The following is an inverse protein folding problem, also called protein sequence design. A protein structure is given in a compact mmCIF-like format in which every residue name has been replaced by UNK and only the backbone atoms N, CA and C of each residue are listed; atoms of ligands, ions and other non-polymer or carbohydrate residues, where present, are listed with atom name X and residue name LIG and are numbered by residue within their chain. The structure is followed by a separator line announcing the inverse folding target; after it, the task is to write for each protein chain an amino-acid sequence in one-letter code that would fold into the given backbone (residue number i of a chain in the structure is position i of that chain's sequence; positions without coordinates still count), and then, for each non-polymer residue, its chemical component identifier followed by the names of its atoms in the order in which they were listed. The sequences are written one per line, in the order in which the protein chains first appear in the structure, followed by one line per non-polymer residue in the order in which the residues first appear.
data_IF_796423281037
#
_entry.id   IF_796423281037
#
_cell.length_a   1.000
_cell.length_b   1.000
_cell.length_c   1.000
_cell.angle_alpha   90.00
_cell.angle_beta   90.00
_cell.angle_gamma   90.00
#
_symmetry.space_group_name_H-M   'P 1'
#
loop_
_entity.id
_entity.type
_entity.pdbx_description
1 polymer ?
#
# COMPACT_ATOMS: atom_id res chain seq x y z
N UNK A 1 33.71 -18.99 13.45
CA UNK A 1 32.79 -19.95 13.11
C UNK A 1 32.17 -20.32 15.19
N UNK A 2 30.93 -19.50 15.41
CA UNK A 2 30.71 -19.61 16.75
C UNK A 2 29.52 -21.02 16.88
N UNK A 3 30.09 -21.72 17.90
CA UNK A 3 29.48 -23.13 18.10
C UNK A 3 28.19 -22.99 18.50
N UNK A 4 27.20 -23.61 18.14
CA UNK A 4 25.73 -23.80 18.17
C UNK A 4 25.46 -24.57 19.19
N UNK A 5 24.72 -23.43 20.06
CA UNK A 5 24.74 -24.22 21.89
C UNK A 5 24.02 -25.03 21.95
N UNK A 6 24.55 -26.25 22.79
CA UNK A 6 24.04 -27.51 23.19
C UNK A 6 22.69 -27.05 24.46
N UNK A 7 22.01 -27.88 24.04
CA UNK A 7 20.62 -27.95 25.10
C UNK A 7 20.16 -29.16 25.80
N UNK A 8 20.11 -29.59 26.69
CA UNK A 8 19.48 -30.51 27.65
C UNK A 8 18.11 -30.35 27.32
N UNK A 9 17.70 -30.87 26.55
CA UNK A 9 16.25 -31.19 25.65
C UNK A 9 15.47 -32.42 26.71
N UNK A 10 15.79 -32.70 27.61
CA UNK A 10 15.18 -33.69 28.71
C UNK A 10 14.51 -33.08 29.51
N UNK A 11 15.25 -31.97 29.96
CA UNK A 11 14.20 -30.97 30.82
C UNK A 11 13.41 -30.21 30.44
N UNK A 12 12.33 -29.55 30.94
CA UNK A 12 11.42 -28.25 30.57
C UNK A 12 12.51 -26.93 30.60
N UNK A 13 13.58 -26.78 31.35
CA UNK A 13 14.50 -26.01 31.66
C UNK A 13 15.65 -25.94 30.13
N UNK A 14 15.86 -26.77 30.38
CA UNK A 14 16.66 -26.59 28.84
C UNK A 14 16.06 -26.64 27.48
N UNK A 15 14.68 -27.23 27.16
CA UNK A 15 13.67 -27.12 25.90
C UNK A 15 13.71 -25.62 25.94
N UNK A 16 13.13 -24.90 27.29
CA UNK A 16 12.52 -22.90 27.65
C UNK A 16 13.97 -22.28 27.20
N UNK A 17 15.23 -22.78 27.12
CA UNK A 17 16.36 -22.34 26.79
C UNK A 17 16.56 -22.12 25.44
N UNK A 18 16.36 -23.85 24.29
CA UNK A 18 16.57 -24.12 23.42
C UNK A 18 15.98 -23.66 22.70
N UNK A 19 14.12 -23.41 22.40
CA UNK A 19 13.07 -22.39 22.37
C UNK A 19 13.67 -20.36 21.93
N UNK A 20 14.01 -20.36 23.43
CA UNK A 20 14.49 -18.47 23.83
C UNK A 20 15.58 -18.38 22.26
N UNK A 21 16.59 -19.11 21.98
CA UNK A 21 17.63 -19.23 21.25
C UNK A 21 17.08 -19.51 19.89
N UNK A 22 16.06 -20.32 19.48
CA UNK A 22 15.63 -20.20 18.36
C UNK A 22 15.31 -18.73 18.12
N UNK A 23 14.22 -18.68 18.69
CA UNK A 23 12.89 -17.22 18.69
C UNK A 23 14.15 -16.43 18.80
N UNK A 24 15.34 -16.18 19.35
CA UNK A 24 15.96 -15.07 19.13
C UNK A 24 17.37 -14.98 17.53
N UNK A 25 17.64 -16.17 17.30
CA UNK A 25 17.72 -16.55 15.99
C UNK A 25 16.94 -16.44 15.02
N UNK A 26 15.58 -16.08 14.78
CA UNK A 26 14.49 -15.88 13.88
C UNK A 26 14.58 -14.53 14.04
N UNK A 27 14.84 -13.70 15.32
CA UNK A 27 14.34 -12.23 15.49
C UNK A 27 14.66 -10.88 13.85
N UNK A 28 15.73 -11.60 13.51
CA UNK A 28 16.37 -10.66 12.22
C UNK A 28 15.76 -11.36 10.88
N UNK A 29 14.91 -13.02 10.83
CA UNK A 29 14.82 -14.00 9.79
C UNK A 29 13.02 -14.47 9.86
N UNK A 30 12.43 -13.86 9.54
CA UNK A 30 10.38 -13.79 9.43
C UNK A 30 10.97 -15.16 8.76
N UNK A 31 11.65 -15.43 7.16
CA UNK A 31 11.60 -16.47 7.01
C UNK A 31 12.11 -17.81 7.59
N UNK A 32 13.21 -17.90 8.14
CA UNK A 32 13.69 -19.14 8.83
C UNK A 32 12.02 -19.28 9.96
N UNK A 33 11.91 -18.47 10.89
CA UNK A 33 10.60 -18.44 11.88
C UNK A 33 9.61 -19.15 11.12
N UNK A 34 9.48 -18.75 10.09
CA UNK A 34 7.86 -19.63 9.25
C UNK A 34 8.64 -21.07 8.89
N UNK A 35 9.70 -21.74 8.53
CA UNK A 35 10.29 -22.67 7.97
C UNK A 35 10.41 -23.89 9.56
N UNK A 36 10.42 -23.31 10.78
CA UNK A 36 10.94 -23.69 11.54
C UNK A 36 10.02 -23.95 13.10
N UNK A 37 8.70 -23.03 12.65
CA UNK A 37 7.87 -22.70 13.94
C UNK A 37 6.71 -23.74 13.55
N UNK A 38 6.72 -24.18 12.64
CA UNK A 38 5.38 -24.86 11.98
C UNK A 38 5.78 -26.05 11.88
N UNK A 39 4.45 -26.91 12.05
CA UNK A 39 5.15 -28.88 11.24
C UNK A 39 4.57 -29.26 9.67
N UNK A 40 5.39 -28.44 9.12
CA UNK A 40 5.54 -28.65 7.42
C UNK A 40 5.52 -29.70 6.55
N UNK A 41 4.84 -30.51 5.98
CA UNK A 41 4.31 -31.67 5.99
C UNK A 41 3.97 -32.80 6.76
N UNK A 42 3.46 -32.37 8.15
CA UNK A 42 2.73 -33.31 8.43
C UNK A 42 1.38 -32.56 9.09
N UNK A 43 0.59 -33.94 9.57
CA UNK A 43 -1.21 -33.34 9.99
C UNK A 43 -1.39 -32.39 9.18
N UNK A 44 -2.46 -31.13 9.53
CA UNK A 44 -2.78 -30.18 8.78
C UNK A 44 -2.12 -30.19 7.79
N UNK A 45 -1.17 -29.55 7.81
CA UNK A 45 0.42 -29.45 6.60
C UNK A 45 0.65 -30.50 5.84
N UNK A 46 0.37 -31.92 5.83
CA UNK A 46 0.17 -32.58 4.83
C UNK A 46 0.34 -32.28 3.04
N UNK A 47 1.48 -32.67 2.66
CA UNK A 47 1.72 -32.30 1.33
C UNK A 47 2.22 -30.52 0.93
N UNK A 48 1.94 -29.87 2.26
CA UNK A 48 2.90 -28.11 2.26
C UNK A 48 4.34 -28.21 2.61
N UNK A 49 5.56 -27.82 2.24
CA UNK A 49 6.48 -27.97 2.58
C UNK A 49 6.96 -26.23 2.84
N UNK A 50 5.93 -25.77 3.28
CA UNK A 50 6.43 -24.29 3.64
C UNK A 50 5.80 -22.89 2.88
N UNK A 51 5.85 -21.54 2.71
CA UNK A 51 5.66 -20.50 2.58
C UNK A 51 5.71 -20.69 0.65
N UNK A 52 4.46 -20.55 -0.20
CA UNK A 52 4.40 -20.05 -1.26
C UNK A 52 5.66 -19.56 -1.76
N UNK A 53 6.03 -19.42 -3.22
CA UNK A 53 6.82 -18.46 -3.49
C UNK A 53 6.71 -16.87 -3.33
N UNK A 54 5.52 -16.33 -3.52
CA UNK A 54 5.51 -14.82 -2.66
C UNK A 54 5.58 -14.51 -1.90
N UNK A 55 4.95 -15.18 -0.54
CA UNK A 55 5.35 -15.12 0.29
C UNK A 55 6.99 -15.17 1.01
N UNK A 56 7.87 -16.26 0.14
CA UNK A 56 9.00 -16.36 0.87
C UNK A 56 9.32 -14.96 -0.27
N UNK A 57 9.46 -14.34 -0.99
CA UNK A 57 9.74 -13.15 -1.73
C UNK A 57 9.69 -12.15 -0.51
N UNK A 58 8.48 -11.64 0.11
CA UNK A 58 8.09 -10.99 1.38
C UNK A 58 9.15 -11.46 2.68
N UNK A 59 9.21 -12.52 2.90
CA UNK A 59 9.46 -13.03 3.79
C UNK A 59 10.98 -12.54 4.09
N UNK A 60 11.70 -13.42 2.97
CA UNK A 60 12.84 -13.06 2.50
C UNK A 60 13.87 -11.34 2.63
N UNK A 61 13.01 -10.63 1.71
CA UNK A 61 12.69 -8.91 2.04
C UNK A 61 12.92 -8.48 3.09
N UNK A 62 11.98 -9.23 4.11
CA UNK A 62 11.85 -8.73 5.60
C UNK A 62 13.13 -8.76 6.54
N UNK A 63 13.53 -10.22 5.58
CA UNK A 63 15.05 -10.51 6.76
C UNK A 63 16.06 -9.60 5.71
N UNK A 64 16.21 -9.31 5.11
CA UNK A 64 17.86 -8.60 4.18
C UNK A 64 17.19 -7.33 5.14
N UNK A 65 16.43 -6.77 4.89
CA UNK A 65 16.26 -5.37 5.49
C UNK A 65 16.48 -5.15 6.95
N UNK A 66 15.89 -6.45 7.84
CA UNK A 66 16.74 -6.32 8.95
C UNK A 66 17.40 -6.54 9.48
N UNK A 67 18.69 -7.65 8.71
CA UNK A 67 20.21 -7.91 8.78
C UNK A 67 20.65 -6.57 8.39
N UNK A 68 20.29 -5.93 7.05
CA UNK A 68 21.00 -4.38 7.29
C UNK A 68 21.00 -3.33 7.77
N UNK A 69 19.91 -3.37 9.31
CA UNK A 69 19.74 -2.52 9.84
C UNK A 69 18.97 -1.11 9.65
N UNK A 70 18.34 -1.76 8.17
CA UNK A 70 17.81 -0.66 7.99
C UNK A 70 16.20 -0.74 8.46
N UNK A 71 15.60 -1.69 9.14
CA UNK A 71 14.27 -1.66 9.75
C UNK A 71 14.36 -0.82 11.08
N UNK A 72 15.31 -0.08 11.21
CA UNK A 72 15.88 0.35 12.57
C UNK A 72 16.12 2.14 12.10
N UNK A 73 15.91 2.47 10.48
CA UNK A 73 15.80 3.49 10.37
C UNK A 73 14.71 3.87 9.61
N UNK A 74 14.33 3.27 8.56
CA UNK A 74 12.88 3.44 8.43
C UNK A 74 11.59 2.46 8.66
N UNK A 75 10.66 2.99 8.50
CA UNK A 75 9.27 2.43 8.24
C UNK A 75 9.77 1.74 7.10
N UNK A 76 9.82 0.10 7.11
CA UNK A 76 9.02 -1.12 6.22
C UNK A 76 7.89 -1.07 6.20
N UNK A 77 7.53 -0.48 4.68
CA UNK A 77 6.20 -0.43 4.29
C UNK A 77 6.06 -1.74 2.72
N UNK A 78 4.88 -2.37 3.23
CA UNK A 78 4.69 -2.91 2.01
C UNK A 78 3.05 -3.52 1.87
N UNK A 79 3.28 -3.34 0.22
CA UNK A 79 1.43 -3.36 -0.21
C UNK A 79 1.37 -4.74 -0.94
N UNK A 80 0.42 -5.14 -1.15
CA UNK A 80 0.44 -6.81 -1.73
C UNK A 80 -1.16 -6.38 -2.00
N UNK A 81 -1.21 -6.29 -3.16
CA UNK A 81 -2.35 -6.64 -4.16
C UNK A 81 -2.92 -7.93 -4.84
N UNK A 82 -3.49 -8.64 -4.75
CA UNK A 82 -3.06 -9.88 -4.70
C UNK A 82 -5.23 -10.35 -5.85
N UNK A 83 -4.73 -11.27 -6.14
CA UNK A 83 -6.27 -12.55 -6.30
C UNK A 83 -6.75 -13.02 -5.06
N UNK A 84 -7.79 -13.75 -5.02
CA UNK A 84 -8.76 -14.62 -3.93
C UNK A 84 -7.61 -15.78 -3.66
N UNK A 85 -7.55 -16.17 -2.51
CA UNK A 85 -7.55 -17.51 -2.10
C UNK A 85 -5.55 -17.99 -2.33
N UNK A 86 -4.96 -16.90 -2.64
CA UNK A 86 -3.43 -16.99 -2.48
C UNK A 86 -2.72 -17.08 -1.14
N UNK A 87 -3.63 -16.94 -0.22
CA UNK A 87 -3.38 -17.44 0.95
C UNK A 87 -2.69 -15.93 1.82
N UNK A 88 -3.10 -14.93 1.94
CA UNK A 88 -2.58 -13.40 2.25
C UNK A 88 -2.72 -13.82 4.17
N UNK A 89 -4.17 -14.58 4.39
CA UNK A 89 -4.47 -14.30 5.80
C UNK A 89 -3.19 -15.08 6.85
N UNK A 90 -2.78 -16.34 5.73
CA UNK A 90 -2.17 -17.12 6.25
C UNK A 90 -0.53 -16.33 6.67
N UNK A 91 0.00 -15.70 5.67
CA UNK A 91 1.31 -14.46 6.26
C UNK A 91 1.20 -13.99 6.93
N UNK A 92 -0.36 -13.29 6.91
CA UNK A 92 -0.60 -12.33 8.05
C UNK A 92 -0.18 -12.90 8.93
N UNK A 93 -1.00 -13.76 9.47
CA UNK A 93 -0.65 -14.92 10.79
C UNK A 93 0.31 -15.13 11.04
N UNK A 94 1.45 -15.48 10.05
CA UNK A 94 2.77 -16.15 10.42
C UNK A 94 3.40 -14.64 10.83
N UNK A 95 3.18 -13.32 10.25
CA UNK A 95 3.74 -12.01 10.47
C UNK A 95 3.81 -12.09 11.96
N UNK A 96 2.64 -11.99 12.36
CA UNK A 96 1.96 -11.76 13.66
C UNK A 96 2.95 -12.60 14.47
N UNK A 97 2.64 -13.82 14.10
CA UNK A 97 3.42 -14.97 15.35
C UNK A 97 4.97 -14.46 15.25
N UNK A 98 5.36 -14.29 14.08
CA UNK A 98 6.87 -14.30 14.21
C UNK A 98 7.60 -12.83 14.85
N UNK A 99 6.49 -11.28 14.95
CA UNK A 99 6.61 -10.46 15.74
C UNK A 99 6.67 -10.62 16.94
N UNK A 100 5.82 -11.34 17.04
CA UNK A 100 5.58 -11.82 18.82
C UNK A 100 6.58 -13.06 19.30
N UNK A 101 7.08 -14.05 18.75
CA UNK A 101 7.37 -15.23 19.46
C UNK A 101 9.29 -14.37 19.29
N UNK A 102 9.42 -14.35 18.92
CA UNK A 102 10.87 -13.51 17.78
C UNK A 102 11.86 -12.46 18.63
N UNK A 103 10.52 -11.31 19.33
CA UNK A 103 10.95 -10.14 19.70
C UNK A 103 10.15 -9.31 20.94
N UNK A 104 10.57 -9.61 22.49
CA UNK A 104 9.88 -9.14 23.79
C UNK A 104 9.40 -7.68 23.25
N UNK A 105 8.03 -7.47 23.75
CA UNK A 105 7.21 -6.23 23.89
C UNK A 105 6.83 -5.53 22.32
N UNK A 106 6.88 -6.47 21.30
CA UNK A 106 6.59 -6.37 20.30
C UNK A 106 4.48 -5.65 20.31
N UNK A 107 4.62 -4.87 20.16
CA UNK A 107 2.72 -3.90 19.49
C UNK A 107 2.54 -4.43 18.04
N UNK A 108 1.82 -4.88 17.95
CA UNK A 108 0.65 -5.44 16.77
C UNK A 108 -0.60 -5.10 16.51
N UNK A 109 -0.81 -4.14 15.75
CA UNK A 109 -2.36 -3.82 15.47
C UNK A 109 -2.44 -4.61 13.96
N UNK A 110 -3.76 -5.01 14.03
CA UNK A 110 -4.12 -5.51 12.96
C UNK A 110 -5.61 -4.66 12.70
N UNK A 111 -5.90 -4.02 11.36
CA UNK A 111 -7.00 -3.81 10.94
C UNK A 111 -7.92 -4.39 9.69
N UNK A 112 -8.92 -4.06 9.54
CA UNK A 112 -9.40 -4.19 8.56
C UNK A 112 -11.19 -3.77 7.92
N UNK A 113 -12.17 -3.71 7.47
CA UNK A 113 -13.05 -3.17 6.84
C UNK A 113 -14.22 -3.30 8.09
N UNK A 114 -14.22 -4.61 8.83
CA UNK A 114 -14.87 -4.88 10.00
C UNK A 114 -14.90 -5.38 10.95
N UNK A 115 -14.87 -5.39 12.29
CA UNK A 115 -15.27 -6.55 13.36
C UNK A 115 -14.94 -7.86 13.48
N UNK A 116 -16.31 -7.79 12.49
CA UNK A 116 -16.81 -9.42 12.20
C UNK A 116 -15.10 -9.94 10.99
N UNK A 117 -14.82 -9.07 10.30
CA UNK A 117 -14.33 -9.43 9.48
C UNK A 117 -12.70 -10.41 10.40
N UNK A 118 -12.04 -9.07 11.13
CA UNK A 118 -11.09 -9.61 11.96
C UNK A 118 -11.28 -10.47 12.77
N UNK A 119 -12.62 -10.79 13.34
CA UNK A 119 -12.95 -11.62 14.24
C UNK A 119 -12.96 -13.19 13.93
N UNK A 120 -14.14 -13.56 12.56
CA UNK A 120 -14.45 -14.56 11.71
C UNK A 120 -12.91 -14.97 10.77
N UNK A 121 -12.48 -14.58 10.26
CA UNK A 121 -11.31 -14.63 9.29
C UNK A 121 -10.07 -14.29 9.69
N UNK A 122 -9.81 -13.19 10.08
CA UNK A 122 -8.20 -12.56 10.21
C UNK A 122 -7.28 -13.62 11.47
N UNK A 123 -7.96 -13.03 12.47
CA UNK A 123 -7.74 -14.12 13.90
C UNK A 123 -8.35 -15.37 14.14
N UNK A 124 -9.73 -15.92 12.97
CA UNK A 124 -9.54 -17.32 13.54
C UNK A 124 -8.01 -18.03 12.36
N UNK A 125 -8.02 -17.44 11.63
CA UNK A 125 -6.47 -17.81 10.41
C UNK A 125 -5.14 -17.65 11.77
N UNK A 126 -5.27 -16.37 12.58
CA UNK A 126 -3.96 -16.14 13.51
C UNK A 126 -4.15 -17.21 14.42
N UNK A 127 -5.27 -17.45 15.10
CA UNK A 127 -5.77 -18.88 16.22
C UNK A 127 -5.70 -20.36 15.50
N UNK A 128 -5.49 -20.76 14.45
CA UNK A 128 -5.31 -21.80 13.65
C UNK A 128 -3.66 -21.93 13.57
N UNK A 129 -2.97 -20.77 13.19
CA UNK A 129 -1.48 -21.08 13.09
C UNK A 129 -0.84 -20.95 14.07
N UNK A 130 -1.29 -20.10 15.60
CA UNK A 130 -0.90 -20.22 17.03
C UNK A 130 -1.25 -21.69 16.90
N UNK A 131 -2.36 -22.43 17.20
CA UNK A 131 -2.20 -23.70 17.75
C UNK A 131 -1.07 -25.24 16.99
N UNK A 132 -0.38 -24.45 15.68
CA UNK A 132 0.55 -25.18 15.12
C UNK A 132 1.30 -24.93 15.85
N UNK A 133 1.81 -23.59 15.89
CA UNK A 133 3.13 -23.10 16.47
C UNK A 133 3.54 -23.32 17.56
N UNK A 134 4.83 -23.72 17.13
CA UNK A 134 5.98 -24.25 18.37
C UNK A 134 6.35 -23.40 19.52
N UNK A 135 5.71 -21.99 19.74
CA UNK A 135 6.20 -21.36 20.34
C UNK A 135 4.40 -20.92 21.40
N UNK A 136 3.76 -21.91 20.63
CA UNK A 136 2.36 -21.39 21.38
C UNK A 136 1.77 -20.72 22.63
N UNK A 137 2.92 -21.93 23.45
CA UNK A 137 2.76 -21.64 25.05
C UNK A 137 2.86 -20.46 25.34
N UNK A 138 3.72 -19.39 25.11
CA UNK A 138 3.84 -18.61 25.57
C UNK A 138 2.78 -17.05 25.13
N UNK A 139 2.14 -17.73 24.18
CA UNK A 139 0.75 -16.42 24.30
C UNK A 139 -0.61 -17.08 24.17
N UNK A 140 -1.40 -16.18 24.77
CA UNK A 140 -2.63 -16.47 24.72
C UNK A 140 -3.65 -15.95 23.62
N UNK A 141 -4.60 -16.69 22.90
CA UNK A 141 -5.15 -16.20 21.95
C UNK A 141 -6.77 -15.95 22.28
N UNK A 142 -7.47 -14.75 21.94
CA UNK A 142 -8.58 -14.57 22.24
C UNK A 142 -9.35 -14.17 20.62
N UNK A 143 -10.41 -13.76 20.86
CA UNK A 143 -11.24 -13.68 19.06
C UNK A 143 -10.65 -12.19 18.33
N UNK A 144 -9.78 -11.64 19.34
CA UNK A 144 -9.27 -10.15 18.75
C UNK A 144 -8.30 -9.66 20.06
N UNK A 145 -7.08 -10.48 19.93
CA UNK A 145 -6.25 -10.27 20.41
C UNK A 145 -5.23 -11.49 20.61
N UNK A 146 -3.80 -11.46 20.68
CA UNK A 146 -3.19 -12.73 21.23
C UNK A 146 -2.11 -12.03 21.99
N UNK A 147 -1.72 -12.10 23.42
CA UNK A 147 -1.29 -11.65 24.18
C UNK A 147 -0.25 -12.55 25.25
N UNK A 148 0.40 -11.78 25.69
CA UNK A 148 1.84 -12.94 26.28
C UNK A 148 0.95 -13.08 27.51
N UNK A 149 1.53 -14.67 28.09
CA UNK A 149 1.27 -15.02 29.52
C UNK A 149 2.13 -14.39 30.32
N UNK A 150 3.24 -13.91 30.08
CA UNK A 150 3.77 -13.61 31.06
C UNK A 150 3.46 -12.43 32.01
N UNK A 151 3.34 -12.60 32.98
CA UNK A 151 2.99 -11.43 34.10
C UNK A 151 3.58 -9.49 33.87
N UNK A 152 2.84 -8.92 33.92
CA UNK A 152 2.81 -7.80 33.60
C UNK A 152 3.15 -6.93 31.94
N UNK A 153 3.87 -8.51 31.01
CA UNK A 153 3.90 -8.27 29.69
C UNK A 153 2.59 -7.94 28.80
N UNK A 154 1.33 -8.85 29.36
CA UNK A 154 -0.12 -9.02 29.25
C UNK A 154 -0.26 -7.88 27.73
N UNK A 155 -0.26 -6.39 28.51
CA UNK A 155 -0.47 -4.97 28.32
C UNK A 155 0.62 -4.67 27.01
N UNK A 156 1.70 -4.67 27.05
CA UNK A 156 2.49 -3.84 26.14
C UNK A 156 3.33 -5.19 24.97
N UNK A 157 3.00 -6.33 25.34
CA UNK A 157 3.70 -7.39 24.26
C UNK A 157 2.51 -8.45 23.51
N UNK A 158 1.58 -8.22 23.00
CA UNK A 158 0.53 -8.30 22.02
C UNK A 158 0.40 -8.09 20.72
N UNK A 159 -1.02 -8.13 19.93
CA UNK A 159 -1.67 -8.35 18.66
C UNK A 159 -3.01 -7.95 19.13
N UNK A 160 -3.09 -6.81 18.24
CA UNK A 160 -4.87 -6.26 19.07
C UNK A 160 -5.40 -6.10 17.68
N UNK A 161 -6.50 -6.69 17.21
CA UNK A 161 -7.48 -6.15 16.20
C UNK A 161 -8.64 -4.92 16.72
N UNK A 162 -8.22 -4.02 16.12
CA UNK A 162 -8.80 -2.51 15.71
C UNK A 162 -9.71 -2.57 14.56
N UNK A 163 -10.98 -2.55 14.69
CA UNK A 163 -11.80 -2.26 13.26
C UNK A 163 -11.79 -0.64 13.63
N UNK A 164 -11.33 -0.24 11.84
CA UNK A 164 -11.45 1.21 11.76
C UNK A 164 -12.52 1.91 11.98
N UNK A 165 -12.65 3.20 11.99
CA UNK A 165 -13.75 4.00 12.36
C UNK A 165 -13.63 5.36 11.83
N UNK A 166 -14.32 5.88 10.95
CA UNK A 166 -13.90 7.60 10.28
C UNK A 166 -14.69 8.31 10.93
N UNK A 167 -15.01 8.02 11.91
CA UNK A 167 -15.90 8.72 13.20
C UNK A 167 -14.71 9.00 14.33
N UNK A 168 -14.12 7.39 14.63
CA UNK A 168 -12.89 7.64 15.89
C UNK A 168 -11.48 7.25 15.04
N UNK A 169 -10.84 8.07 14.22
CA UNK A 169 -9.72 7.60 13.91
C UNK A 169 -8.30 7.37 14.53
N UNK A 170 -8.98 7.88 16.04
CA UNK A 170 -7.80 8.08 16.41
C UNK A 170 -6.98 7.16 17.47
N UNK A 171 -8.27 5.71 17.14
CA UNK A 171 -7.77 4.61 17.61
C UNK A 171 -6.33 4.03 17.25
N UNK A 172 -5.89 4.75 15.80
CA UNK A 172 -4.54 4.14 15.98
C UNK A 172 -3.55 5.41 16.21
N UNK A 173 -4.14 6.60 16.71
CA UNK A 173 -3.16 7.02 17.53
C UNK A 173 -2.50 7.11 18.66
N UNK A 174 -1.23 6.80 18.68
CA UNK A 174 -0.53 6.80 19.77
C UNK A 174 -0.09 5.19 19.85
N UNK A 175 0.16 4.58 18.62
CA UNK A 175 1.12 3.61 18.69
C UNK A 175 2.94 3.85 19.12
N UNK A 176 3.08 3.92 20.09
CA UNK A 176 4.00 4.60 20.49
C UNK A 176 5.07 3.31 20.96
N UNK A 177 6.34 2.64 20.83
CA UNK A 177 7.14 1.83 21.25
C UNK A 177 8.74 2.09 21.23
N UNK A 178 8.85 2.61 21.59
CA UNK A 178 10.10 3.05 21.30
C UNK A 178 11.30 2.29 21.85
N UNK A 179 12.42 1.83 20.75
CA UNK A 179 13.50 0.97 20.67
C UNK A 179 13.04 -0.43 20.93
N UNK A 180 11.89 -0.99 20.42
CA UNK A 180 11.54 -2.12 20.48
C UNK A 180 10.50 -2.24 18.77
N UNK A 181 9.83 -3.10 18.59
CA UNK A 181 8.89 -3.39 17.30
C UNK A 181 7.69 -3.27 17.20
N UNK A 182 7.01 -2.40 16.17
CA UNK A 182 5.76 -2.19 15.94
C UNK A 182 5.51 -2.83 14.50
N UNK A 183 4.37 -3.75 14.48
CA UNK A 183 3.63 -4.00 13.18
C UNK A 183 2.27 -3.76 12.91
N UNK A 184 1.85 -2.81 11.89
CA UNK A 184 0.61 -2.52 11.41
C UNK A 184 0.34 -3.42 10.19
N UNK A 185 -0.59 -4.08 10.57
CA UNK A 185 -1.46 -4.63 9.24
C UNK A 185 -2.85 -3.99 8.94
N UNK A 186 -2.95 -3.88 7.64
CA UNK A 186 -3.88 -3.35 7.42
C UNK A 186 -4.42 -4.69 6.17
N UNK A 187 -5.52 -5.39 6.64
CA UNK A 187 -6.22 -6.82 5.89
C UNK A 187 -7.12 -6.08 5.32
N UNK A 188 -7.84 -6.69 4.28
CA UNK A 188 -8.39 -5.90 3.13
C UNK A 188 -8.57 -4.17 2.93
N UNK A 189 -7.14 -4.04 2.71
CA UNK A 189 -6.62 -2.97 2.83
C UNK A 189 -7.09 -1.57 1.35
N UNK A 190 -7.83 -2.20 0.47
CA UNK A 190 -8.68 -1.27 -0.34
C UNK A 190 -9.84 -1.05 0.07
N UNK A 191 -10.11 -1.24 1.14
CA UNK A 191 -11.88 -0.87 1.93
C UNK A 191 -11.38 0.40 2.59
N UNK A 192 -9.87 0.31 3.52
CA UNK A 192 -9.93 0.73 4.60
C UNK A 192 -9.70 2.77 3.97
N UNK A 193 -10.17 3.53 4.75
CA UNK A 193 -10.67 4.87 4.64
C UNK A 193 -9.02 5.54 4.44
N UNK A 194 -9.10 6.45 3.86
CA UNK A 194 -7.95 7.49 3.80
C UNK A 194 -7.46 8.25 4.76
N UNK A 195 -8.60 8.45 5.35
CA UNK A 195 -8.62 9.52 6.77
C UNK A 195 -7.57 8.25 7.57
N UNK A 196 -7.76 6.94 8.00
CA UNK A 196 -7.25 5.75 8.82
C UNK A 196 -5.53 5.75 8.05
N UNK A 197 -5.03 5.67 7.26
CA UNK A 197 -3.91 5.42 6.54
C UNK A 197 -3.19 7.04 7.09
N UNK A 198 -3.81 8.45 7.17
CA UNK A 198 -3.23 9.54 7.57
C UNK A 198 -3.27 9.35 8.74
N UNK A 199 -3.83 8.88 9.49
CA UNK A 199 -3.77 8.98 11.45
C UNK A 199 -2.41 7.74 11.24
N UNK A 200 -2.71 6.50 10.60
CA UNK A 200 -1.16 5.62 10.70
C UNK A 200 -0.35 5.79 10.45
N UNK A 201 -0.27 6.75 9.33
CA UNK A 201 1.38 7.75 8.56
C UNK A 201 2.03 8.53 10.11
N UNK A 202 0.98 9.20 10.77
CA UNK A 202 1.31 10.23 11.93
C UNK A 202 2.15 9.87 12.94
N UNK A 203 1.09 8.14 13.33
CA UNK A 203 1.86 7.40 14.27
C UNK A 203 2.94 6.61 14.19
N UNK A 204 3.04 6.66 13.10
CA UNK A 204 4.58 5.49 12.87
C UNK A 204 5.48 6.70 12.64
N UNK A 205 6.06 7.53 13.78
CA UNK A 205 7.10 8.60 13.84
C UNK A 205 8.33 8.07 14.98
N UNK A 206 8.12 7.42 15.59
CA UNK A 206 8.88 6.75 16.94
C UNK A 206 10.59 6.40 16.16
N UNK A 207 11.45 7.12 16.42
CA UNK A 207 12.86 7.08 16.27
C UNK A 207 13.80 5.85 16.69
N UNK A 208 14.39 5.32 16.48
CA UNK A 208 15.29 3.80 16.79
C UNK A 208 14.14 2.69 17.17
N UNK A 209 13.13 2.24 16.26
CA UNK A 209 11.95 1.29 16.56
C UNK A 209 12.07 0.50 15.17
N UNK A 210 11.82 -0.58 15.07
CA UNK A 210 11.34 -0.94 14.10
C UNK A 210 10.12 -1.41 13.81
N UNK A 211 9.56 -0.81 12.75
CA UNK A 211 8.79 0.02 12.17
C UNK A 211 8.11 -1.03 10.99
N UNK A 212 7.17 -2.19 10.91
CA UNK A 212 6.74 -2.57 9.67
C UNK A 212 4.84 -1.83 9.39
N UNK A 213 5.03 -1.77 8.60
CA UNK A 213 3.69 -1.61 7.66
C UNK A 213 3.27 -2.21 6.73
N UNK A 214 2.19 -2.90 6.80
CA UNK A 214 1.89 -4.23 5.81
C UNK A 214 0.69 -4.17 5.62
N UNK A 215 0.01 -3.78 4.19
CA UNK A 215 -1.12 -3.72 3.50
C UNK A 215 -1.59 -4.78 2.33
N UNK A 216 -2.54 -5.22 2.83
CA UNK A 216 -2.79 -6.70 1.77
C UNK A 216 -4.56 -6.10 1.56
N UNK A 217 -4.50 -6.69 0.30
CA UNK A 217 -6.04 -6.79 -0.20
C UNK A 217 -5.85 -6.76 -1.62
N UNK A 218 -7.63 -6.97 -1.95
CA UNK A 218 -7.83 -7.54 -3.50
C UNK A 218 -7.51 -6.09 -3.91
N UNK A 219 -7.35 -5.65 -5.29
CA UNK A 219 -7.60 -4.68 -5.77
C UNK A 219 -8.36 -4.04 -6.36
N UNK A 220 -9.33 -3.70 -5.48
CA UNK A 220 -10.90 -3.67 -6.21
C UNK A 220 -11.36 -2.37 -6.75
N UNK A 221 -10.32 -1.15 -5.99
CA UNK A 221 -10.86 -0.18 -6.28
C UNK A 221 -9.66 0.58 -7.01
N UNK A 222 -9.46 1.29 -8.05
CA UNK A 222 -8.72 2.60 -8.92
C UNK A 222 -8.57 4.00 -8.26
N UNK A 223 -8.81 3.81 -7.20
CA UNK A 223 -8.45 4.91 -6.29
C UNK A 223 -8.32 4.40 -4.37
N UNK A 224 -8.11 5.54 -4.24
CA UNK A 224 -7.90 5.73 -2.34
C UNK A 224 -6.20 5.17 -2.14
N UNK A 225 -5.51 5.38 -1.03
CA UNK A 225 -4.27 5.19 -0.60
C UNK A 225 -3.90 3.26 -0.72
N UNK A 226 -4.97 2.62 -0.68
CA UNK A 226 -4.03 1.38 -0.82
C UNK A 226 -3.65 1.12 -2.65
N UNK A 227 -4.43 2.03 -3.14
CA UNK A 227 -3.87 2.24 -4.83
C UNK A 227 -3.14 3.27 -5.04
N UNK A 228 -2.71 3.74 -4.08
CA UNK A 228 -1.50 5.17 -4.52
C UNK A 228 -0.54 4.06 -3.96
N UNK A 229 -0.69 3.44 -3.08
CA UNK A 229 0.99 2.48 -2.34
C UNK A 229 1.68 2.19 -4.02
N UNK A 230 0.97 1.69 -5.40
CA UNK A 230 1.71 0.84 -6.15
C UNK A 230 1.74 2.48 -7.91
N UNK A 231 1.10 3.43 -7.26
CA UNK A 231 1.30 4.88 -8.09
C UNK A 231 2.03 5.73 -7.22
N UNK A 232 1.50 6.67 -6.91
CA UNK A 232 2.07 8.04 -6.56
C UNK A 232 2.97 7.58 -5.05
N UNK A 233 2.38 6.99 -4.79
CA UNK A 233 3.55 6.91 -3.18
C UNK A 233 4.61 5.39 -3.60
N UNK A 234 4.39 4.65 -4.65
CA UNK A 234 4.83 3.71 -5.37
C UNK A 234 6.77 3.31 -4.43
N UNK A 235 7.26 4.89 -4.55
CA UNK A 235 8.63 5.06 -4.05
C UNK A 235 8.90 4.59 -2.49
N UNK A 236 8.16 4.56 -2.19
CA UNK A 236 8.21 4.29 -0.34
C UNK A 236 7.61 3.01 -0.05
N UNK A 237 7.22 2.51 -0.76
CA UNK A 237 6.25 1.12 -0.29
C UNK A 237 6.89 -0.06 -1.69
N UNK A 238 7.46 -1.02 -0.32
CA UNK A 238 7.53 -2.75 -1.24
C UNK A 238 6.37 -3.28 -1.84
N UNK A 239 5.36 -2.70 -3.20
CA UNK A 239 4.65 -3.06 -3.81
C UNK A 239 4.50 -4.34 -4.55
N UNK A 240 3.37 -5.23 -4.61
CA UNK A 240 3.67 -6.44 -5.19
C UNK A 240 2.56 -6.95 -5.65
N UNK A 241 2.33 -7.76 -7.13
CA UNK A 241 1.18 -7.91 -8.08
C UNK A 241 1.25 -9.61 -7.36
N UNK A 242 -0.12 -10.33 -6.65
CA UNK A 242 -0.19 -11.53 -6.94
C UNK A 242 -0.71 -12.11 -7.34
N UNK A 243 -0.60 -13.10 -8.74
CA UNK A 243 -1.49 -13.62 -9.26
C UNK A 243 -1.73 -14.84 -8.83
N UNK A 244 -3.20 -15.78 -9.07
CA UNK A 244 -3.86 -16.76 -8.55
C UNK A 244 -3.29 -17.88 -9.00
N UNK A 245 -2.81 -17.82 -10.64
CA UNK A 245 -2.21 -18.65 -11.41
C UNK A 245 -1.12 -19.36 -11.01
N UNK A 246 -0.05 -18.17 -10.46
CA UNK A 246 0.77 -18.97 -10.02
C UNK A 246 1.07 -19.43 -7.93
N UNK A 247 -0.08 -18.89 -7.99
CA UNK A 247 -0.30 -19.46 -6.40
C UNK A 247 -0.52 -20.92 -5.78
N UNK A 248 0.15 -21.51 -5.21
CA UNK A 248 -0.17 -23.10 -5.15
C UNK A 248 -1.30 -23.27 -4.56
N UNK A 249 -1.87 -22.48 -3.41
CA UNK A 249 -3.18 -23.10 -3.10
C UNK A 249 -4.50 -22.65 -3.66
N UNK A 250 -4.54 -22.12 -4.68
CA UNK A 250 -5.80 -21.61 -5.38
C UNK A 250 -5.79 -23.01 -6.48
N UNK A 251 -7.42 -22.94 -6.87
CA UNK A 251 -7.54 -23.82 -7.95
C UNK A 251 -8.03 -23.69 -9.19
N UNK A 252 -6.93 -24.03 -9.86
CA UNK A 252 -6.83 -23.76 -11.19
C UNK A 252 -7.56 -23.96 -12.36
N UNK A 253 -8.28 -25.16 -12.15
CA UNK A 253 -9.82 -25.23 -12.70
C UNK A 253 -10.78 -24.22 -12.64
N UNK A 254 -10.94 -24.07 -11.31
CA UNK A 254 -11.37 -22.91 -11.57
C UNK A 254 -11.21 -21.62 -12.20
N UNK A 255 -9.82 -20.94 -11.55
CA UNK A 255 -9.35 -19.95 -12.74
C UNK A 255 -9.73 -20.14 -14.10
N UNK A 256 -9.21 -21.48 -14.49
CA UNK A 256 -9.12 -21.35 -16.01
C UNK A 256 -10.71 -21.24 -16.39
N UNK A 257 -11.91 -21.79 -15.65
CA UNK A 257 -13.56 -21.56 -16.18
C UNK A 257 -13.49 -19.84 -16.02
N UNK A 258 -13.34 -19.31 -15.01
CA UNK A 258 -12.97 -17.51 -15.18
C UNK A 258 -12.60 -17.12 -16.19
N UNK A 259 -11.32 -17.27 -16.93
CA UNK A 259 -10.72 -16.79 -17.99
C UNK A 259 -11.06 -17.24 -18.92
N UNK A 260 -12.24 -18.64 -19.42
CA UNK A 260 -13.15 -18.64 -20.51
C UNK A 260 -14.49 -17.77 -20.39
N UNK A 261 -15.08 -17.93 -19.63
CA UNK A 261 -16.45 -16.99 -18.98
C UNK A 261 -16.09 -15.65 -19.33
N UNK A 262 -15.04 -14.81 -18.53
CA UNK A 262 -14.71 -13.46 -18.31
C UNK A 262 -14.20 -12.90 -19.05
N UNK A 263 -12.78 -13.53 -19.48
CA UNK A 263 -11.72 -13.19 -20.62
C UNK A 263 -10.22 -12.49 -19.29
N UNK A 264 -9.29 -12.36 -19.97
CA UNK A 264 -8.31 -12.12 -19.30
C UNK A 264 -8.07 -10.69 -18.86
N UNK A 265 -8.40 -9.64 -19.55
CA UNK A 265 -8.60 -8.22 -19.52
C UNK A 265 -9.64 -7.80 -18.88
N UNK A 266 -10.48 -8.74 -18.73
CA UNK A 266 -12.08 -8.27 -18.00
C UNK A 266 -11.23 -7.80 -16.16
N UNK A 267 -12.17 -6.59 -16.13
CA UNK A 267 -11.84 -6.00 -14.26
C UNK A 267 -12.37 -7.65 -13.18
N UNK A 268 -12.84 -8.41 -13.33
CA UNK A 268 -13.55 -9.36 -12.77
C UNK A 268 -12.03 -10.28 -12.45
N UNK A 269 -11.46 -10.38 -13.73
CA UNK A 269 -10.31 -11.46 -13.76
C UNK A 269 -8.67 -10.94 -13.51
N UNK A 270 -8.83 -9.28 -13.47
CA UNK A 270 -8.07 -8.71 -13.33
C UNK A 270 -7.88 -8.49 -11.69
N UNK A 271 -9.34 -8.11 -11.13
CA UNK A 271 -8.99 -8.19 -9.59
C UNK A 271 -8.98 -9.19 -9.11
N UNK A 272 -10.10 -10.62 -9.41
CA UNK A 272 -10.22 -11.80 -8.72
C UNK A 272 -8.85 -12.64 -8.81
N UNK A 273 -8.28 -12.79 -9.91
CA UNK A 273 -7.18 -13.72 -10.25
C UNK A 273 -5.98 -13.18 -10.20
N UNK A 274 -5.82 -11.80 -11.38
CA UNK A 274 -4.06 -11.54 -11.19
C UNK A 274 -3.69 -10.39 -10.43
N UNK A 275 -4.70 -9.96 -9.38
CA UNK A 275 -4.04 -9.09 -8.29
C UNK A 275 -3.87 -7.87 -9.07
N UNK A 276 -4.33 -7.41 -10.15
CA UNK A 276 -4.28 -6.38 -10.83
C UNK A 276 -5.41 -5.57 -10.64
N UNK A 277 -5.40 -3.75 -10.35
CA UNK A 277 -6.20 -3.02 -10.39
C UNK A 277 -7.15 -3.00 -11.64
N UNK A 278 -8.60 -2.39 -11.44
CA UNK A 278 -9.74 -2.76 -12.52
C UNK A 278 -8.92 -1.07 -13.06
N UNK A 279 -9.26 -1.38 -14.64
CA UNK A 279 -8.66 -0.15 -15.67
C UNK A 279 -10.23 0.63 -15.69
N UNK A 280 -11.17 0.99 -15.04
CA UNK A 280 -12.00 1.43 -14.67
C UNK A 280 -12.54 1.88 -13.85
N UNK A 281 -13.15 2.73 -12.67
CA UNK A 281 -14.00 2.90 -11.86
C UNK A 281 -15.53 3.02 -12.96
N UNK A 282 -16.17 2.62 -12.21
CA UNK A 282 -17.84 2.85 -12.96
C UNK A 282 -18.17 4.19 -13.32
N UNK A 283 -17.49 5.06 -12.63
CA UNK A 283 -17.49 6.42 -12.58
C UNK A 283 -16.90 7.53 -13.41
N UNK A 284 -15.58 6.89 -13.66
CA UNK A 284 -14.88 7.61 -14.60
C UNK A 284 -14.61 7.83 -15.68
N UNK A 285 -15.41 8.76 -16.26
CA UNK A 285 -15.37 9.27 -17.72
C UNK A 285 -14.59 9.03 -18.98
N UNK A 286 -13.00 8.82 -18.50
CA UNK A 286 -12.10 8.27 -19.20
C UNK A 286 -11.28 7.17 -18.19
N UNK A 287 -11.16 6.31 -19.24
CA UNK A 287 -10.39 5.34 -18.63
C UNK A 287 -9.10 5.35 -18.63
N UNK A 288 -8.38 4.77 -17.78
CA UNK A 288 -7.09 5.13 -17.58
C UNK A 288 -5.83 4.69 -18.57
N UNK A 289 -6.28 3.65 -19.02
CA UNK A 289 -5.38 2.80 -20.10
C UNK A 289 -5.46 3.65 -21.34
N UNK A 290 -6.69 4.49 -21.66
CA UNK A 290 -6.68 5.82 -22.76
C UNK A 290 -5.75 7.12 -21.91
N UNK A 291 -5.69 7.40 -21.04
CA UNK A 291 -4.84 8.56 -20.49
C UNK A 291 -3.39 8.12 -20.46
N UNK A 292 -3.25 7.03 -20.08
CA UNK A 292 -1.82 6.75 -19.81
C UNK A 292 -1.15 6.71 -21.51
N UNK A 293 -1.82 5.81 -22.41
CA UNK A 293 -1.74 6.29 -23.90
C UNK A 293 -1.62 7.05 -24.01
N UNK A 294 -2.25 8.47 -24.51
CA UNK A 294 -2.20 9.44 -24.84
C UNK A 294 -1.16 10.39 -23.64
N UNK A 295 -0.95 10.13 -22.34
CA UNK A 295 0.51 10.67 -21.93
C UNK A 295 1.80 9.83 -22.77
N UNK A 296 1.66 8.22 -23.06
CA UNK A 296 3.29 7.70 -23.46
C UNK A 296 3.05 8.44 -24.63
N UNK A 297 2.07 9.07 -25.89
CA UNK A 297 2.63 8.92 -27.18
C UNK A 297 3.47 10.01 -27.30
N UNK A 298 4.19 9.54 -28.53
CA UNK A 298 5.12 10.54 -28.86
C UNK A 298 4.71 11.79 -29.53
N UNK A 299 5.06 13.01 -29.10
CA UNK A 299 4.91 14.24 -29.36
C UNK A 299 4.75 14.65 -30.71
N UNK A 300 3.86 14.66 -31.71
CA UNK A 300 4.24 14.77 -33.76
C UNK A 300 4.51 16.16 -33.57
N UNK A 301 5.62 17.15 -32.30
CA UNK A 301 5.48 18.65 -33.15
C UNK A 301 5.81 19.06 -34.46
N UNK A 302 6.98 18.06 -34.69
CA UNK A 302 7.72 18.79 -36.10
C UNK A 302 7.20 18.55 -37.31
N UNK A 303 5.94 17.95 -37.39
CA UNK A 303 5.82 17.45 -38.90
C UNK A 303 4.13 18.06 -39.20
N UNK A 304 3.36 19.11 -38.46
CA UNK A 304 2.59 19.92 -39.24
C UNK A 304 2.88 21.39 -39.29
N UNK A 305 2.77 21.57 -40.36
CA UNK A 305 2.74 22.85 -41.08
C UNK A 305 1.32 23.50 -40.93
N UNK A 306 1.29 24.91 -40.46
CA UNK A 306 0.30 25.56 -39.97
C UNK A 306 -0.29 25.05 -38.83
N UNK A 307 0.26 24.59 -38.01
CA UNK A 307 -0.28 24.24 -36.43
C UNK A 307 -0.84 25.37 -35.78
N UNK A 308 -2.09 25.84 -35.26
CA UNK A 308 -2.63 27.11 -34.47
C UNK A 308 -2.07 26.93 -33.26
N UNK A 309 -1.19 27.65 -32.48
CA UNK A 309 -1.27 27.74 -30.96
C UNK A 309 -2.12 28.57 -30.59
N UNK A 310 -2.63 27.82 -29.23
CA UNK A 310 -3.83 28.26 -28.63
C UNK A 310 -2.86 28.35 -26.79
N UNK A 311 -3.46 29.70 -26.48
CA UNK A 311 -3.15 30.15 -25.18
C UNK A 311 -4.25 30.25 -24.53
N UNK A 312 -4.30 28.92 -23.66
CA UNK A 312 -5.74 29.18 -22.57
C UNK A 312 -5.21 29.77 -21.74
N UNK A 313 -6.13 30.53 -20.71
CA UNK A 313 -6.03 31.29 -19.63
C UNK A 313 -7.33 31.31 -18.43
N UNK A 314 -6.30 30.58 -17.32
CA UNK A 314 -7.57 30.58 -16.32
C UNK A 314 -7.26 31.26 -15.36
N UNK A 315 -8.50 32.25 -15.08
CA UNK A 315 -7.81 33.38 -14.15
C UNK A 315 -8.33 33.49 -12.70
N UNK A 316 -7.67 33.41 -12.13
CA UNK A 316 -7.96 33.36 -10.35
C UNK A 316 -7.83 35.03 -9.90
N UNK A 317 -9.29 35.11 -9.33
CA UNK A 317 -9.67 36.20 -8.79
C UNK A 317 -8.94 36.82 -7.47
N UNK A 318 -8.99 37.59 -6.55
CA UNK A 318 -7.99 37.32 -4.88
C UNK A 318 -8.46 36.06 -4.50
N UNK A 319 -7.04 35.35 -3.61
CA UNK A 319 -7.24 34.99 -2.98
C UNK A 319 -6.05 33.70 -3.22
N UNK A 320 -5.94 32.68 -2.14
CA UNK A 320 -5.13 31.47 -2.76
C UNK A 320 -4.39 31.21 -3.68
N UNK A 321 -5.63 31.35 -4.71
CA UNK A 321 -5.51 30.44 -6.39
C UNK A 321 -5.00 31.42 -7.04
N UNK A 322 -4.26 30.69 -8.45
CA UNK A 322 -3.01 31.18 -9.16
C UNK A 322 -4.08 31.15 -10.28
N UNK A 323 -3.72 32.34 -10.94
CA UNK A 323 -4.08 32.44 -12.39
C UNK A 323 -2.76 31.49 -13.32
N UNK A 324 -2.93 30.88 -14.21
CA UNK A 324 -2.84 30.07 -14.91
C UNK A 324 -2.62 30.04 -16.38
N UNK A 325 -1.22 30.27 -17.11
CA UNK A 325 -1.42 29.90 -18.51
C UNK A 325 -0.55 28.75 -19.21
N UNK A 326 -1.19 28.34 -20.06
CA UNK A 326 -1.30 27.38 -20.83
C UNK A 326 -1.10 27.34 -22.71
N UNK A 327 0.15 27.11 -22.88
CA UNK A 327 0.15 27.08 -24.70
C UNK A 327 -0.24 25.52 -24.92
N UNK A 328 -1.08 25.25 -25.73
CA UNK A 328 -0.85 24.46 -26.64
C UNK A 328 -0.91 24.64 -27.97
N UNK A 329 0.41 23.58 -28.84
CA UNK A 329 0.45 23.94 -30.41
C UNK A 329 0.07 22.65 -30.75
N UNK A 330 -0.94 22.40 -31.50
CA UNK A 330 -1.65 21.06 -32.58
C UNK A 330 -2.48 20.57 -31.49
N UNK A 331 -1.55 19.04 -31.35
CA UNK A 331 -1.89 18.10 -30.10
C UNK A 331 -0.65 17.89 -28.97
N UNK A 332 -0.23 19.28 -28.81
CA UNK A 332 0.98 19.37 -27.99
C UNK A 332 0.64 20.54 -26.86
N UNK A 333 0.26 19.39 -25.57
CA UNK A 333 -0.38 20.50 -24.27
C UNK A 333 1.35 20.03 -23.48
N UNK A 334 2.07 19.72 -23.88
CA UNK A 334 3.30 19.24 -22.57
C UNK A 334 4.70 20.12 -22.80
N UNK A 335 5.23 20.01 -24.37
CA UNK A 335 6.12 21.22 -24.49
C UNK A 335 6.56 21.87 -23.79
N UNK A 336 5.44 23.06 -23.98
CA UNK A 336 5.14 24.33 -23.05
C UNK A 336 4.96 24.33 -21.67
N UNK A 337 5.86 24.81 -21.01
CA UNK A 337 5.70 24.68 -19.10
C UNK A 337 4.65 25.58 -18.63
N UNK A 338 3.28 25.18 -18.09
CA UNK A 338 2.74 26.06 -17.31
C UNK A 338 3.19 27.54 -16.51
N UNK A 339 3.04 28.61 -16.53
CA UNK A 339 2.98 29.44 -16.11
C UNK A 339 1.82 29.37 -14.73
N UNK A 340 2.29 29.57 -13.99
CA UNK A 340 1.58 29.88 -12.81
C UNK A 340 1.86 30.99 -12.30
N UNK A 341 0.73 32.36 -11.98
CA UNK A 341 1.26 33.29 -11.45
C UNK A 341 -0.39 34.12 -9.95
N UNK A 342 0.36 34.28 -8.70
CA UNK A 342 -0.38 34.67 -7.97
C UNK A 342 -0.35 36.15 -7.72
N UNK A 343 -0.97 36.22 -7.38
CA UNK A 343 -2.00 38.13 -6.92
C UNK A 343 -1.51 39.31 -8.36
N UNK A 344 -1.75 38.66 -9.11
CA UNK A 344 -1.62 39.48 -10.69
C UNK A 344 -2.92 40.54 -11.20
N UNK A 345 -3.40 41.44 -11.09
CA UNK A 345 -4.70 42.38 -11.58
C UNK A 345 -4.37 41.87 -13.25
N UNK A 346 -5.99 42.37 -13.36
CA UNK A 346 -6.13 42.19 -15.06
C UNK A 346 -5.02 42.66 -16.13
N UNK A 347 -4.63 43.50 -15.91
CA UNK A 347 -3.23 44.18 -16.74
C UNK A 347 -2.37 43.78 -16.58
N UNK A 348 -1.81 43.09 -15.45
CA UNK A 348 -0.53 42.56 -15.13
C UNK A 348 -0.79 41.23 -15.83
N UNK A 349 -1.79 40.34 -15.42
CA UNK A 349 -1.94 39.11 -16.38
C UNK A 349 -2.13 39.47 -17.88
N UNK A 350 -2.80 40.23 -18.19
CA UNK A 350 -3.02 40.71 -19.59
C UNK A 350 -1.46 40.44 -20.28
N UNK A 351 -0.64 41.43 -19.61
CA UNK A 351 1.04 41.67 -19.93
C UNK A 351 1.61 40.33 -20.25
N UNK A 352 1.32 39.60 -19.35
CA UNK A 352 1.87 38.72 -19.32
C UNK A 352 1.63 37.70 -20.33
N UNK A 353 0.25 37.27 -20.57
CA UNK A 353 -0.31 36.66 -22.17
C UNK A 353 0.22 37.39 -23.08
N UNK A 354 0.05 38.49 -23.61
CA UNK A 354 0.88 39.24 -24.38
C UNK A 354 2.07 38.87 -24.86
N UNK A 355 3.39 38.71 -23.58
CA UNK A 355 4.79 38.18 -23.64
C UNK A 355 4.70 36.94 -24.15
N UNK A 356 3.67 36.28 -23.81
CA UNK A 356 3.63 35.08 -24.26
C UNK A 356 3.29 34.91 -26.03
N UNK A 357 1.92 35.09 -26.10
CA UNK A 357 1.34 35.38 -27.23
C UNK A 357 2.87 35.98 -28.40
N UNK A 358 3.55 37.07 -27.84
CA UNK A 358 4.59 38.01 -29.04
C UNK A 358 6.11 36.49 -29.18
N UNK A 359 6.43 35.88 -27.89
CA UNK A 359 7.19 34.61 -27.76
C UNK A 359 6.70 33.18 -28.78
N UNK A 360 5.78 33.00 -28.75
CA UNK A 360 5.12 32.25 -29.86
C UNK A 360 4.98 32.84 -31.26
N UNK A 361 4.77 34.18 -31.95
CA UNK A 361 4.99 34.99 -32.24
C UNK A 361 5.98 35.22 -33.57
N UNK A 362 7.25 35.63 -32.43
CA UNK A 362 8.66 35.24 -32.57
C UNK A 362 9.59 34.02 -33.20
N UNK A 363 8.48 32.80 -32.59
CA UNK A 363 9.10 31.56 -32.38
C UNK A 363 8.57 30.70 -34.18
N UNK A 364 7.66 31.46 -34.73
CA UNK A 364 7.28 31.32 -36.38
C UNK A 364 5.77 31.00 -36.26
N UNK A 365 5.22 31.06 -35.22
CA UNK A 365 3.66 30.34 -34.88
C UNK A 365 2.60 31.58 -36.27
N UNK A 366 2.54 31.20 -36.82
CA UNK A 366 1.68 32.00 -37.89
C UNK A 366 0.17 32.31 -37.56
N UNK A 367 -0.58 31.79 -36.85
CA UNK A 367 -1.58 31.92 -36.50
C UNK A 367 -1.41 31.42 -34.44
N UNK A 368 -2.11 32.39 -33.70
CA UNK A 368 -2.05 32.45 -32.33
C UNK A 368 -3.20 32.49 -31.91
N UNK A 369 -4.57 31.60 -31.16
CA UNK A 369 -5.62 32.00 -30.48
C UNK A 369 -5.44 31.90 -28.87
N UNK A 370 -6.34 32.92 -28.34
CA UNK A 370 -6.34 33.15 -26.61
C UNK A 370 -7.79 32.98 -26.32
N UNK A 371 -7.75 31.90 -25.56
CA UNK A 371 -9.10 31.43 -24.51
C UNK A 371 -8.63 32.07 -23.40
N UNK A 372 -9.62 32.84 -22.79
CA UNK A 372 -9.77 33.21 -21.50
C UNK A 372 -10.84 32.86 -20.54
N UNK A 373 -10.48 31.83 -19.76
CA UNK A 373 -11.69 32.11 -18.72
C UNK A 373 -12.00 32.82 -17.46
N UNK A 374 -12.99 33.74 -17.30
CA UNK A 374 -13.45 34.47 -16.74
C UNK A 374 -14.01 34.38 -15.66
N UNK A 375 -14.20 33.04 -15.58
CA UNK A 375 -15.17 32.15 -14.19
C UNK A 375 -16.49 32.59 -14.43
N UNK A 376 -17.90 32.20 -13.82
CA UNK A 376 -19.33 32.44 -13.47
C UNK A 376 -19.53 33.65 -12.68
N UNK A 377 -18.65 34.42 -12.56
CA UNK A 377 -18.62 35.76 -11.92
C UNK A 377 -18.88 37.10 -12.52
N UNK A 378 -19.55 36.87 -13.85
CA UNK A 378 -19.84 38.39 -14.12
C UNK A 378 -20.97 38.62 -13.91
N UNK A 379 -21.05 39.66 -12.66
CA UNK A 379 -22.53 40.35 -12.33
C UNK A 379 -23.43 40.26 -13.08
N UNK A 380 -24.49 39.87 -13.43
CA UNK A 380 -26.08 40.37 -14.22
C UNK A 380 -25.94 41.52 -13.84
N UNK A 381 -25.68 42.35 -14.60
CA UNK A 381 -26.05 43.90 -14.69
C UNK A 381 -27.87 43.89 -14.51
N UNK A 382 -28.61 44.11 -13.37
CA UNK A 382 -29.62 44.26 -13.15
C UNK A 382 -29.87 45.54 -14.15
N UNK A 383 -30.57 45.06 -15.60
CA UNK A 383 -31.50 46.03 -16.01
C UNK A 383 -32.61 46.11 -15.30
N UNK A 384 -32.80 47.44 -14.73
CA UNK A 384 -34.05 48.30 -13.83
C UNK A 384 -35.15 48.42 -14.98
#
# INVERSE_FOLDING_TARGET
MTSTPQFDLTTKAGIGKAMTYLAAECSSDPLRFVQVAFPWGKDSLEGMTGPDKWQTAILTDMRDKLKSGAAWEHVMQYAVAAGHGVGKSGLVAWIILWGLCTFPDTRIVVTANTENQLRTKTFAEVAKWHNLCLFREWFSVSAMSVACKQPGHDKTWRADAIPWSETKPEGFAGLHNKRKRIIVIFDEASAIADSIWEVTEGALTDSQTQIFWLAFGNPTRSTGRFYECFNKFRHRWDHRHVDGRDAAMTDKTKIAEWLADYGEDSDFFKVRVRGVFPSSSDMQFIPRDIVEAAASRPLAYESVPNVVAIIGVDVARFGSDASVIRVRYGQDARSFKKIKLHGLDGFQLGARVAEVYNELVHSGSRRVLINVDVGASVPRRSTG
#
